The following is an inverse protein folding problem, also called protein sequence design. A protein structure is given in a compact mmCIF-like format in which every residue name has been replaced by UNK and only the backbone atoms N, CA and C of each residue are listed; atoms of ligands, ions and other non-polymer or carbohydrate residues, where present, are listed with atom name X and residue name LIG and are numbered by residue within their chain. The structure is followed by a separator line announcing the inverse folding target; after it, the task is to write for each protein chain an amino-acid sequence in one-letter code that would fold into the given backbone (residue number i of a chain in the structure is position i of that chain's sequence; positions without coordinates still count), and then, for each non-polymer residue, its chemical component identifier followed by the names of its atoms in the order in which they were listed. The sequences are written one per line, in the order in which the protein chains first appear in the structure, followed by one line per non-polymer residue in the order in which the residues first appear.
data_IF_737775616255
#
_entry.id   IF_737775616255
#
_cell.length_a   1.000
_cell.length_b   1.000
_cell.length_c   1.000
_cell.angle_alpha   90.00
_cell.angle_beta   90.00
_cell.angle_gamma   90.00
#
_symmetry.space_group_name_H-M   'P 1'
#
loop_
_entity.id
_entity.type
_entity.pdbx_description
1 polymer ?
#
# COMPACT_ATOMS: atom_id res chain seq x y z
N UNK A 1 -12.15 -7.14 11.71
CA UNK A 1 -12.45 -6.19 10.32
C UNK A 1 -10.94 -5.62 9.69
N UNK A 2 -11.13 -5.94 8.41
CA UNK A 2 -9.62 -5.56 7.45
C UNK A 2 -9.59 -4.85 6.89
N UNK A 3 -8.82 -3.78 6.71
CA UNK A 3 -8.40 -2.50 6.08
C UNK A 3 -7.68 -3.31 5.23
N UNK A 4 -7.34 -2.25 3.66
CA UNK A 4 -6.59 -2.09 2.50
C UNK A 4 -6.50 -1.07 2.36
N UNK A 5 -4.81 -0.79 2.48
CA UNK A 5 -4.44 0.91 1.57
C UNK A 5 -4.23 0.10 0.15
N UNK A 6 -4.75 0.94 -0.54
CA UNK A 6 -4.40 0.71 -2.00
C UNK A 6 -3.34 1.98 -2.47
N UNK A 7 -2.69 2.68 -1.64
CA UNK A 7 -1.49 3.90 -2.34
C UNK A 7 -0.33 3.15 -2.57
N UNK A 8 -0.14 4.08 -3.08
CA UNK A 8 1.46 3.68 -4.16
C UNK A 8 2.86 3.74 -3.37
N UNK A 9 3.91 3.19 -3.48
CA UNK A 9 4.76 3.30 -2.67
C UNK A 9 5.45 5.06 -2.57
N UNK A 10 5.61 5.37 -1.42
CA UNK A 10 6.21 7.09 -1.33
C UNK A 10 4.93 7.96 -1.19
N UNK A 11 3.42 7.32 -1.10
CA UNK A 11 2.27 7.79 -0.87
C UNK A 11 1.64 7.91 0.67
N UNK A 12 2.56 8.26 1.26
CA UNK A 12 2.47 8.17 3.09
C UNK A 12 1.84 6.66 3.74
N UNK A 13 1.68 5.59 2.98
CA UNK A 13 1.83 4.17 3.54
C UNK A 13 2.24 4.14 5.25
N UNK A 14 3.33 4.15 5.24
CA UNK A 14 3.87 4.20 6.90
C UNK A 14 2.99 4.91 7.86
N UNK A 15 2.98 6.48 7.39
CA UNK A 15 1.82 6.55 8.64
C UNK A 15 0.83 6.26 8.58
N UNK A 16 0.17 6.00 7.53
CA UNK A 16 -0.66 4.81 8.29
C UNK A 16 -0.65 3.82 8.75
N UNK A 17 0.51 3.32 8.47
CA UNK A 17 0.22 2.43 9.19
C UNK A 17 1.16 2.16 10.57
N UNK A 18 1.46 3.28 11.04
CA UNK A 18 2.12 3.49 11.94
C UNK A 18 0.72 4.11 13.26
N UNK A 19 -0.01 4.70 12.69
CA UNK A 19 -1.20 5.17 13.28
C UNK A 19 -2.14 4.43 13.76
N UNK A 20 -2.62 3.29 12.45
CA UNK A 20 -3.38 1.99 13.02
C UNK A 20 -2.66 1.17 13.91
N UNK A 21 -0.99 0.99 13.77
CA UNK A 21 -0.89 0.37 14.93
C UNK A 21 -0.71 0.94 16.31
N UNK A 22 -1.11 2.73 16.53
CA UNK A 22 -1.26 3.21 17.23
C UNK A 22 -2.43 3.08 18.16
N UNK A 23 -3.39 3.05 17.50
CA UNK A 23 -5.03 2.29 17.33
C UNK A 23 -5.23 1.22 17.99
N UNK A 24 -3.98 0.28 18.08
CA UNK A 24 -4.24 -1.45 18.33
C UNK A 24 -4.23 -2.39 17.37
N UNK A 25 -4.37 -1.78 16.28
CA UNK A 25 -4.57 -2.82 14.77
C UNK A 25 -3.40 -3.44 14.74
N UNK A 26 -3.60 -5.07 14.45
CA UNK A 26 -2.35 -6.07 13.83
C UNK A 26 -1.95 -5.38 12.53
N UNK A 27 -1.12 -4.76 12.29
CA UNK A 27 -0.81 -3.94 10.52
C UNK A 27 0.70 -4.79 10.09
N UNK A 28 0.00 -5.70 9.10
CA UNK A 28 1.04 -5.85 7.68
C UNK A 28 1.43 -5.37 7.32
N UNK A 29 2.54 -5.09 6.61
CA UNK A 29 3.32 -3.67 6.40
C UNK A 29 4.59 -4.86 4.90
N UNK A 30 5.06 -4.05 3.59
CA UNK A 30 5.02 -4.76 2.60
C UNK A 30 6.03 -6.15 3.10
N UNK A 31 6.92 -6.19 4.41
CA UNK A 31 7.02 -7.36 4.80
C UNK A 31 6.99 -7.25 6.23
N UNK A 32 6.61 -8.42 6.65
CA UNK A 32 6.29 -9.12 8.24
C UNK A 32 7.77 -9.04 8.89
N UNK A 33 7.75 -8.66 9.68
CA UNK A 33 9.20 -8.31 10.52
C UNK A 33 9.04 -9.75 11.66
N UNK A 34 10.40 -10.07 11.99
CA UNK A 34 10.64 -11.37 13.12
C UNK A 34 9.31 -10.63 14.68
N UNK A 35 8.95 -11.68 15.11
CA UNK A 35 7.92 -11.69 16.01
C UNK A 35 6.75 -10.60 15.46
N UNK A 36 6.59 -10.32 14.89
CA UNK A 36 5.08 -10.00 14.20
C UNK A 36 4.03 -10.94 14.26
N UNK A 37 4.16 -12.28 14.44
CA UNK A 37 3.65 -12.80 13.68
C UNK A 37 3.74 -14.32 14.81
N UNK A 38 2.73 -14.97 15.28
CA UNK A 38 3.16 -15.91 15.60
C UNK A 38 3.26 -17.14 14.80
N UNK A 39 2.87 -16.89 13.74
CA UNK A 39 3.19 -18.35 12.38
C UNK A 39 4.57 -17.79 12.21
N UNK A 40 5.49 -18.61 12.37
CA UNK A 40 6.89 -18.90 11.79
C UNK A 40 7.02 -18.85 10.78
N UNK A 41 5.96 -19.49 9.52
CA UNK A 41 6.02 -19.29 8.43
C UNK A 41 5.95 -17.69 7.62
N UNK A 42 5.07 -17.51 8.59
CA UNK A 42 4.86 -15.45 7.82
C UNK A 42 6.24 -14.62 8.15
N UNK A 43 7.20 -14.88 9.35
CA UNK A 43 8.68 -14.20 9.24
C UNK A 43 8.89 -13.94 8.41
N UNK A 44 9.49 -12.70 8.42
CA UNK A 44 10.42 -12.10 7.02
C UNK A 44 10.11 -12.58 5.43
N UNK A 45 8.23 -12.84 5.07
CA UNK A 45 7.55 -12.84 4.27
C UNK A 45 6.96 -11.48 3.74
N UNK A 46 7.21 -11.66 2.30
CA UNK A 46 6.44 -10.56 1.77
C UNK A 46 4.88 -10.49 1.71
N UNK A 47 4.41 -9.54 1.73
CA UNK A 47 2.57 -9.71 1.89
C UNK A 47 1.98 -9.72 0.89
N UNK A 48 2.54 -8.98 -0.09
CA UNK A 48 2.23 -9.27 -1.70
C UNK A 48 1.95 -10.43 -2.20
N UNK A 49 3.07 -10.98 -1.84
CA UNK A 49 3.37 -12.43 -2.31
C UNK A 49 2.71 -13.80 -1.39
N UNK A 50 2.77 -13.22 -0.18
CA UNK A 50 1.52 -14.26 0.56
C UNK A 50 -0.17 -14.04 -0.03
N UNK A 51 -0.32 -12.58 -0.38
CA UNK A 51 -1.60 -12.37 -1.01
C UNK A 51 -1.92 -13.35 -2.31
N UNK A 52 -0.81 -13.07 -3.06
CA UNK A 52 -1.03 -13.72 -4.83
C UNK A 52 -1.10 -15.20 -4.09
N UNK A 53 -0.09 -15.64 -3.14
CA UNK A 53 0.26 -17.40 -2.77
C UNK A 53 -0.96 -17.84 -2.40
N UNK A 54 -1.82 -17.41 -1.65
CA UNK A 54 -3.24 -17.65 -0.75
C UNK A 54 -4.58 -17.68 -2.02
N UNK A 55 -4.54 -16.26 -2.89
CA UNK A 55 -5.69 -16.05 -3.94
C UNK A 55 -5.41 -17.21 -4.92
N UNK A 56 -4.66 -17.43 -5.64
CA UNK A 56 -4.31 -18.87 -6.20
C UNK A 56 -4.31 -20.06 -6.07
N UNK A 57 -4.40 -20.02 -4.56
CA UNK A 57 -4.97 -21.29 -3.65
C UNK A 57 -5.80 -21.57 -3.51
N UNK A 58 -6.62 -20.48 -2.69
CA UNK A 58 -8.02 -20.32 -1.91
C UNK A 58 -9.20 -19.84 -2.70
N UNK A 59 -8.78 -18.76 -3.71
CA UNK A 59 -9.71 -17.67 -3.72
C UNK A 59 -9.96 -16.18 -2.63
N UNK A 60 -8.69 -16.50 -1.79
CA UNK A 60 -9.09 -15.61 -0.71
C UNK A 60 -7.73 -14.92 -0.62
N UNK A 61 -7.52 -13.62 -0.91
CA UNK A 61 -5.83 -13.34 -0.79
C UNK A 61 -5.55 -13.01 0.69
N UNK A 62 -6.27 -13.18 1.72
CA UNK A 62 -5.77 -13.06 3.21
C UNK A 62 -5.99 -14.01 3.99
N UNK A 63 -5.77 -15.67 3.08
CA UNK A 63 -6.40 -16.81 4.06
C UNK A 63 -5.03 -17.32 5.00
N UNK A 64 -4.07 -16.31 3.81
CA UNK A 64 -2.95 -17.07 5.04
C UNK A 64 -2.09 -15.86 6.30
N UNK A 65 -3.00 -14.98 6.04
CA UNK A 65 -2.38 -13.51 7.34
C UNK A 65 -3.85 -13.17 8.44
N UNK A 66 -4.57 -14.19 9.04
CA UNK A 66 -5.98 -14.24 9.65
C UNK A 66 -5.60 -13.19 10.48
N UNK A 67 -4.16 -13.31 11.11
CA UNK A 67 -3.67 -12.31 12.52
C UNK A 67 -3.86 -11.11 12.14
N UNK A 68 -3.71 -10.53 11.07
CA UNK A 68 -3.66 -8.99 10.50
C UNK A 68 -4.96 -8.79 10.30
N UNK A 69 -5.08 -7.06 11.22
CA UNK A 69 -6.27 -6.50 10.90
C UNK A 69 -5.79 -5.22 9.64
N UNK A 70 -4.72 -4.86 8.96
CA UNK A 70 -4.56 -3.81 8.41
C UNK A 70 -3.17 -4.29 7.47
N UNK A 71 -3.54 -3.79 6.31
CA UNK A 71 -2.43 -4.10 5.45
C UNK A 71 -1.94 -2.86 4.27
N UNK A 72 -1.30 -2.42 4.89
CA UNK A 72 -0.22 -0.60 4.50
C UNK A 72 0.26 -0.56 3.32
N UNK A 73 1.45 -1.11 3.34
CA UNK A 73 2.19 -1.52 1.63
C UNK A 73 2.00 -2.95 1.53
N UNK A 74 1.38 -3.22 0.10
CA UNK A 74 1.26 -4.73 -0.14
C UNK A 74 2.08 -5.15 -1.34
N UNK A 75 2.69 -3.78 -2.32
CA UNK A 75 3.33 -4.11 -3.25
C UNK A 75 5.01 -4.59 -2.46
N UNK A 76 6.07 -5.30 -3.30
CA UNK A 76 6.89 -5.43 -3.52
C UNK A 76 7.68 -5.40 -4.72
N UNK A 77 8.85 -4.39 -5.04
CA UNK A 77 9.98 -4.50 -6.08
C UNK A 77 11.40 -4.74 -5.30
N UNK A 78 11.63 -6.37 -5.44
CA UNK A 78 12.58 -6.51 -4.72
C UNK A 78 13.18 -8.08 -4.96
N UNK A 79 14.61 -8.38 -5.24
CA UNK A 79 15.14 -9.41 -5.45
C UNK A 79 14.13 -10.44 -6.46
N UNK A 80 14.07 -10.05 -7.73
CA UNK A 80 13.55 -10.33 -8.90
C UNK A 80 11.86 -10.63 -8.79
N UNK A 81 11.55 -10.01 -7.44
CA UNK A 81 10.30 -10.43 -7.26
C UNK A 81 9.02 -9.04 -7.64
N UNK A 82 7.97 -8.74 -8.25
CA UNK A 82 7.17 -7.88 -8.67
C UNK A 82 5.93 -7.88 -8.70
N UNK A 83 5.63 -7.28 -7.70
CA UNK A 83 4.30 -8.01 -7.37
C UNK A 83 3.66 -6.55 -6.61
N UNK A 84 2.00 -6.21 -6.90
CA UNK A 84 1.36 -5.17 -6.95
C UNK A 84 -0.11 -5.42 -6.91
N UNK A 85 -0.61 -6.16 -5.68
CA UNK A 85 -1.75 -5.96 -5.30
C UNK A 85 -3.16 -4.90 -5.37
N UNK A 86 -2.30 -3.55 -5.08
CA UNK A 86 -2.96 -2.66 -4.68
C UNK A 86 -3.61 -2.39 -6.44
N UNK A 87 -2.87 -2.54 -7.50
CA UNK A 87 -3.34 -2.65 -8.83
C UNK A 87 -4.14 -3.20 -9.69
N UNK A 88 -3.96 -4.76 -9.15
CA UNK A 88 -5.03 -5.95 -9.45
C UNK A 88 -6.22 -5.88 -8.79
N UNK A 89 -7.19 -5.76 -9.65
CA UNK A 89 -8.66 -5.83 -9.87
C UNK A 89 -9.27 -7.50 -8.71
N UNK A 90 -8.46 -8.49 -9.74
CA UNK A 90 -9.10 -9.65 -9.31
C UNK A 90 -8.79 -10.32 -7.54
N UNK A 91 -7.29 -9.00 -7.29
CA UNK A 91 -7.03 -9.68 -5.59
C UNK A 91 -8.10 -8.66 -4.77
N UNK A 92 -8.15 -7.51 -5.35
CA UNK A 92 -9.16 -6.56 -4.55
C UNK A 92 -10.92 -7.23 -5.00
N UNK A 93 -11.13 -7.47 -5.91
CA UNK A 93 -12.80 -8.20 -5.98
C UNK A 93 -12.84 -9.36 -5.46
N UNK A 94 -11.42 -10.28 -4.64
CA UNK A 94 -11.50 -11.46 -3.63
C UNK A 94 -11.18 -11.00 -2.42
N UNK A 95 -10.66 -10.24 -1.90
CA UNK A 95 -10.63 -9.78 -0.67
C UNK A 95 -12.37 -8.57 -0.48
N UNK A 96 -12.68 -8.22 -1.15
CA UNK A 96 -14.44 -7.83 -0.97
C UNK A 96 -15.44 -9.32 -0.89
N UNK A 97 -14.90 -9.80 -1.58
CA UNK A 97 -16.30 -11.60 -1.21
C UNK A 97 -16.14 -12.07 -0.51
N UNK A 98 -14.47 -12.18 -0.22
CA UNK A 98 -14.28 -13.12 1.30
C UNK A 98 -14.28 -12.57 2.81
N UNK A 99 -14.11 -10.97 2.16
CA UNK A 99 -14.34 -10.54 3.56
C UNK A 99 -15.29 -9.19 3.48
N UNK A 100 -16.25 -9.54 3.79
CA UNK A 100 -17.33 -8.56 3.62
C UNK A 100 -17.12 -7.48 4.96
N UNK A 101 -17.09 -6.38 4.74
CA UNK A 101 -17.12 -5.30 5.38
C UNK A 101 -15.21 -4.94 5.83
N UNK A 102 -14.37 -5.69 4.81
CA UNK A 102 -12.91 -5.01 4.42
C UNK A 102 -13.09 -3.28 4.08
N UNK A 103 -12.71 -2.59 4.98
CA UNK A 103 -12.42 -1.00 4.75
C UNK A 103 -11.21 -0.73 3.13
N UNK A 104 -11.35 -0.56 2.17
CA UNK A 104 -10.60 0.34 1.45
C UNK A 104 -10.21 1.45 1.27
N UNK A 105 -8.38 1.99 1.54
CA UNK A 105 -8.21 3.14 2.15
C UNK A 105 -7.24 3.46 0.63
N UNK A 106 -7.28 4.66 -0.15
CA UNK A 106 -6.32 5.47 -0.65
C UNK A 106 -5.93 6.30 -0.24
N UNK A 107 -4.25 5.88 0.28
CA UNK A 107 -3.63 6.88 0.35
C UNK A 107 -3.21 7.79 -0.40
N UNK A 108 -3.58 9.00 -0.27
CA UNK A 108 -3.33 10.15 -2.20
C UNK A 108 -2.16 10.90 -2.01
N UNK A 109 -1.38 10.95 -2.51
CA UNK A 109 -0.45 12.23 -2.84
C UNK A 109 -0.31 13.09 -4.06
N UNK A 110 -0.43 14.21 -4.53
CA UNK A 110 -0.11 14.81 -5.57
C UNK A 110 0.81 14.06 -6.36
N UNK A 111 0.32 14.07 -7.84
CA UNK A 111 1.60 13.04 -8.67
C UNK A 111 2.47 13.70 -8.88
N UNK A 112 2.41 14.95 -9.02
CA UNK A 112 4.18 15.33 -9.42
C UNK A 112 5.15 15.24 -8.12
N UNK A 113 4.57 15.32 -7.10
CA UNK A 113 5.24 14.95 -5.81
C UNK A 113 5.90 13.72 -5.66
N UNK A 114 4.66 13.34 -5.74
CA UNK A 114 4.69 11.45 -5.89
C UNK A 114 5.70 11.35 -6.83
N UNK A 115 6.02 11.28 -8.09
CA UNK A 115 7.01 11.07 -9.22
C UNK A 115 8.48 11.49 -8.66
N UNK A 116 8.24 12.71 -8.11
CA UNK A 116 9.44 13.48 -6.99
C UNK A 116 9.73 12.49 -6.62
N UNK A 117 9.21 12.24 -5.50
CA UNK A 117 9.88 11.46 -4.52
C UNK A 117 10.04 9.85 -4.44
N UNK A 118 9.69 9.26 -5.72
CA UNK A 118 10.26 7.71 -6.52
C UNK A 118 11.05 8.24 -7.07
N UNK A 119 10.98 9.15 -7.56
CA UNK A 119 12.71 9.58 -8.84
C UNK A 119 13.87 9.84 -7.69
N UNK A 120 13.91 10.14 -6.21
CA UNK A 120 14.94 10.52 -5.84
C UNK A 120 15.13 9.51 -4.73
N UNK A 121 14.70 8.39 -4.48
CA UNK A 121 14.67 7.10 -4.11
C UNK A 121 15.30 6.33 -5.17
N UNK A 122 16.48 6.78 -4.92
CA UNK A 122 18.03 5.91 -5.94
C UNK A 122 17.75 4.83 -6.98
N UNK A 123 16.92 3.61 -6.27
CA UNK A 123 16.94 2.56 -6.96
C UNK A 123 15.47 1.83 -7.41
N UNK A 124 14.18 3.03 -6.86
CA UNK A 124 13.18 2.95 -7.53
C UNK A 124 12.36 3.46 -8.90
N UNK A 125 12.94 4.66 -8.98
CA UNK A 125 12.53 5.89 -10.02
C UNK A 125 13.33 5.68 -11.12
N UNK A 126 14.52 4.87 -11.23
CA UNK A 126 15.82 4.74 -12.10
C UNK A 126 16.03 3.64 -12.76
N UNK A 127 15.76 2.41 -11.75
CA UNK A 127 16.16 1.42 -11.81
C UNK A 127 14.73 -0.04 -11.88
N UNK A 128 14.13 0.06 -10.96
CA UNK A 128 13.23 -0.56 -10.64
C UNK A 128 11.81 -0.78 -11.42
N UNK A 129 11.40 0.70 -11.20
CA UNK A 129 10.34 0.55 -12.24
C UNK A 129 10.34 0.19 -13.62
N UNK A 130 11.30 1.18 -14.16
CA UNK A 130 11.69 0.75 -16.00
C UNK A 130 12.02 -0.35 -16.52
N UNK A 131 12.79 -1.73 -15.28
CA UNK A 131 13.03 -2.45 -15.88
C UNK A 131 12.45 -3.84 -15.46
N UNK A 132 10.94 -3.55 -15.05
CA UNK A 132 9.96 -4.43 -14.45
C UNK A 132 8.78 -3.91 -15.37
N UNK A 133 7.82 -4.91 -15.11
CA UNK A 133 6.64 -4.99 -16.19
C UNK A 133 5.55 -4.84 -14.94
N UNK A 134 5.36 -3.52 -14.97
CA UNK A 134 4.14 -2.86 -13.28
C UNK A 134 2.80 -2.73 -14.19
N UNK A 135 1.72 -3.61 -13.06
CA UNK A 135 0.65 -2.99 -13.69
C UNK A 135 0.58 -1.76 -13.83
N UNK A 136 0.05 -1.65 -15.04
CA UNK A 136 -0.14 -0.39 -15.55
C UNK A 136 0.62 0.33 -16.24
N UNK A 137 2.39 0.24 -16.27
CA UNK A 137 3.56 0.56 -16.79
C UNK A 137 4.90 -0.68 -16.93
N UNK A 138 4.25 -0.90 -18.11
CA UNK A 138 5.08 -1.70 -19.18
C UNK A 138 6.61 -1.38 -19.04
N UNK A 139 7.34 -2.56 -19.22
CA UNK A 139 8.95 -2.32 -18.93
C UNK A 139 9.28 -1.36 -20.14
N UNK A 140 10.66 -0.44 -19.84
CA UNK A 140 10.45 0.23 -20.63
C UNK A 140 10.22 2.03 -20.35
N UNK A 141 8.75 1.93 -19.44
CA UNK A 141 8.65 3.33 -18.91
C UNK A 141 8.29 3.38 -18.02
N UNK A 142 8.26 4.82 -17.22
CA UNK A 142 8.73 5.23 -15.95
C UNK A 142 9.54 5.44 -15.29
N UNK A 143 10.56 6.00 -16.65
CA UNK A 143 11.86 6.55 -16.88
C UNK A 143 11.87 8.08 -16.17
N UNK A 144 10.96 8.78 -16.84
CA UNK A 144 10.59 9.95 -16.67
C UNK A 144 9.52 10.54 -16.02
N UNK A 145 9.34 11.74 -15.38
CA UNK A 145 8.93 12.27 -14.76
C UNK A 145 6.69 12.14 -14.96
N UNK A 146 6.90 12.71 -16.89
CA UNK A 146 5.41 12.45 -17.30
C UNK A 146 5.30 11.18 -17.45
N UNK A 147 5.95 10.42 -17.51
CA UNK A 147 5.28 8.54 -17.51
C UNK A 147 5.11 8.16 -15.95
N UNK A 148 5.98 8.50 -15.20
CA UNK A 148 5.39 8.34 -13.57
C UNK A 148 4.05 9.00 -13.18
N UNK A 149 3.68 10.04 -13.87
CA UNK A 149 2.64 11.42 -13.60
C UNK A 149 1.62 10.11 -13.75
N UNK A 150 1.48 10.00 -15.56
CA UNK A 150 0.37 9.46 -15.96
C UNK A 150 0.04 8.18 -15.43
N UNK A 151 1.19 7.25 -14.98
CA UNK A 151 0.60 5.94 -14.01
C UNK A 151 0.00 6.18 -12.92
N UNK A 152 0.61 7.20 -12.03
CA UNK A 152 0.19 7.62 -10.82
C UNK A 152 -1.39 7.94 -10.91
N UNK A 153 -1.87 8.53 -11.94
CA UNK A 153 -2.91 9.41 -12.15
C UNK A 153 -3.96 7.98 -12.94
N UNK A 154 -3.15 7.38 -13.64
CA UNK A 154 -3.75 5.89 -13.94
C UNK A 154 -4.48 4.91 -12.87
N UNK A 155 -3.27 5.00 -11.73
CA UNK A 155 -4.36 4.08 -10.16
C UNK A 155 -4.90 4.72 -9.73
N UNK A 156 -5.18 6.28 -9.82
CA UNK A 156 -5.97 6.59 -8.90
C UNK A 156 -7.13 6.89 -9.56
N UNK A 157 -6.90 7.00 -10.63
CA UNK A 157 -8.80 6.27 -11.87
C UNK A 157 -9.38 5.34 -11.98
N UNK A 158 -8.38 4.07 -11.31
CA UNK A 158 -8.34 2.80 -11.41
C UNK A 158 -9.53 2.39 -10.25
N UNK A 159 -8.96 2.98 -8.80
CA UNK A 159 -9.27 2.98 -7.64
C UNK A 159 -10.54 3.63 -7.80
N UNK A 160 -10.76 4.98 -8.18
CA UNK A 160 -12.21 5.57 -7.79
C UNK A 160 -13.33 4.93 -8.94
N UNK A 161 -12.84 4.55 -9.70
CA UNK A 161 -13.78 3.50 -10.60
C UNK A 161 -14.42 2.17 -10.07
N UNK A 162 -13.32 1.37 -9.16
CA UNK A 162 -14.00 0.10 -9.03
C UNK A 162 -14.72 0.39 -8.16
N UNK A 163 -14.36 1.59 -7.05
CA UNK A 163 -15.32 2.06 -5.53
C UNK A 163 -16.27 3.25 -5.97
N UNK A 164 -16.74 3.42 -7.24
CA UNK A 164 -17.38 4.64 -7.24
C UNK A 164 -18.98 4.23 -6.88
N UNK A 165 -18.60 5.12 -5.97
CA UNK A 165 -20.34 5.10 -5.27
C UNK A 165 -20.18 4.39 -3.65
N UNK A 166 -19.68 3.78 -3.76
CA UNK A 166 -18.87 2.68 -2.63
C UNK A 166 -18.37 3.21 -0.71
N UNK A 167 -19.63 2.83 -0.03
CA UNK A 167 -19.12 3.03 1.49
C UNK A 167 -17.79 2.92 1.90
N UNK A 168 -17.42 1.44 1.49
CA UNK A 168 -16.11 0.95 1.76
C UNK A 168 -14.98 1.00 1.24
N UNK A 169 -15.12 2.39 0.77
CA UNK A 169 -13.76 3.08 0.50
C UNK A 169 -13.42 4.35 0.75
N UNK A 170 -12.15 4.82 1.57
CA UNK A 170 -11.85 6.02 1.27
C UNK A 170 -10.68 7.03 0.57
N UNK A 171 -10.50 7.83 -0.17
CA UNK A 171 -9.10 8.37 -0.28
C UNK A 171 -9.35 9.55 0.60
N UNK A 172 -7.85 9.65 0.78
CA UNK A 172 -7.56 11.02 1.22
C UNK A 172 -6.28 11.26 1.27
N UNK A 173 -5.74 13.18 1.03
CA UNK A 173 -5.06 13.74 0.79
C UNK A 173 -3.56 13.50 2.15
N UNK A 174 -2.10 12.93 2.28
CA UNK A 174 -1.96 12.49 2.67
C UNK A 174 -1.21 13.96 3.17
N UNK A 175 -1.61 15.33 2.38
CA UNK A 175 -1.18 16.67 3.24
C UNK A 175 -2.25 17.58 3.85
N UNK A 176 -3.31 16.48 3.69
CA UNK A 176 -4.50 16.75 4.89
C UNK A 176 -5.03 17.21 6.15
N UNK A 177 -4.42 18.01 6.60
CA UNK A 177 -4.35 18.19 8.24
C UNK A 177 -5.46 17.35 8.91
N UNK A 178 -7.05 17.46 8.18
CA UNK A 178 -8.48 16.21 8.84
C UNK A 178 -8.12 14.92 8.49
N UNK A 179 -7.07 14.86 7.56
CA UNK A 179 -7.15 12.93 7.40
C UNK A 179 -7.07 12.41 8.55
N UNK A 180 -6.83 12.47 9.68
CA UNK A 180 -6.31 11.87 10.86
C UNK A 180 -8.14 11.25 11.24
N UNK A 181 -9.02 12.44 11.15
CA UNK A 181 -10.48 12.82 11.77
C UNK A 181 -11.20 11.91 10.73
N UNK A 182 -11.27 11.77 9.86
CA UNK A 182 -11.82 11.23 8.30
C UNK A 182 -11.61 9.89 8.08
N UNK A 183 -10.26 9.14 8.29
CA UNK A 183 -9.87 8.05 8.68
C UNK A 183 -10.68 7.38 9.77
N UNK A 184 -10.40 8.13 11.10
CA UNK A 184 -10.99 7.73 12.53
C UNK A 184 -12.46 7.48 11.88
N UNK A 185 -13.34 8.20 11.44
CA UNK A 185 -14.80 8.60 11.34
C UNK A 185 -15.06 6.61 10.44
N UNK A 186 -14.21 7.29 9.51
CA UNK A 186 -14.59 5.72 8.68
C UNK A 186 -14.56 4.85 8.57
N UNK A 187 -13.20 4.43 9.82
CA UNK A 187 -12.67 3.12 10.05
C UNK A 187 -14.08 2.61 11.75
N UNK A 188 -13.97 3.88 11.91
CA UNK A 188 -14.94 3.89 13.43
C UNK A 188 -14.24 3.43 14.92
N UNK A 189 -12.96 4.20 14.63
CA UNK A 189 -11.90 3.77 15.75
C UNK A 189 -11.50 5.04 15.73
N UNK A 190 -10.81 5.23 16.99
CA UNK A 190 -9.59 6.26 17.74
C UNK A 190 -8.12 6.01 17.43
N UNK A 191 -7.85 7.19 16.35
CA UNK A 191 -6.50 7.62 16.37
C UNK A 191 -5.55 8.30 17.03
N UNK A 192 -5.11 7.68 17.97
CA UNK A 192 -4.29 8.24 19.33
C UNK A 192 -3.13 8.82 18.64
N UNK A 193 -2.10 8.60 17.40
CA UNK A 193 -1.30 9.20 16.48
C UNK A 193 -1.54 9.65 15.43
N UNK A 194 -1.20 10.41 14.94
CA UNK A 194 -1.13 10.90 13.37
C UNK A 194 0.54 11.87 13.24
N UNK A 195 1.34 11.49 12.02
CA UNK A 195 2.18 12.36 11.58
C UNK A 195 3.34 11.63 10.91
N UNK A 196 4.42 12.63 10.36
CA UNK A 196 5.50 11.85 9.55
C UNK A 196 6.67 10.76 10.20
N UNK A 197 6.07 9.99 10.29
CA UNK A 197 7.15 8.42 10.73
C UNK A 197 8.45 9.02 9.76
N UNK A 198 8.42 9.54 8.62
CA UNK A 198 9.64 9.76 7.92
C UNK A 198 9.97 11.37 7.53
N UNK A 199 10.10 11.97 8.81
CA UNK A 199 10.47 13.18 8.16
C UNK A 199 12.38 12.42 7.67
N UNK A 200 12.55 12.81 6.35
CA UNK A 200 14.15 12.40 6.39
C UNK A 200 15.43 13.36 7.35
N UNK A 201 15.67 13.01 8.46
CA UNK A 201 16.69 13.60 8.92
C UNK A 201 18.11 13.00 7.97
N UNK A 202 18.73 13.92 7.74
CA UNK A 202 20.07 14.00 7.25
C UNK A 202 20.50 12.54 7.77
N UNK A 203 20.78 11.47 8.03
CA UNK A 203 21.35 10.83 8.00
C UNK A 203 22.63 10.43 6.75
N UNK A 204 23.58 10.89 7.04
CA UNK A 204 24.91 10.81 6.25
C UNK A 204 24.78 9.11 6.04
N UNK A 205 25.37 9.21 4.21
CA UNK A 205 26.14 7.61 3.48
C UNK A 205 26.70 7.26 4.81
N UNK A 206 26.51 5.78 5.45
CA UNK A 206 27.52 5.26 5.47
C UNK A 206 27.90 3.74 4.13
N UNK A 207 29.02 3.89 3.74
CA UNK A 207 29.65 3.19 2.62
C UNK A 207 29.24 1.59 2.37
#
# INVERSE_FOLDING_TARGET
MKVVNLGLPKSGTTTLGEALKAAGLRVADWRIRSGQSDDNRLNRAFVGKLMYSAYFRTGDPLADMPEFDAYTEIDVIRNGLNLWPQCDFGIIDAIRKNHPGARFILTYRDPSKLSDSMGRWSNMGRTRLPANSIPGLPEGFGGNDAERIRWIEGHYAFCRRIFAGDSDYLEYDVEDQDAPNKISTYLGLDLPWWGVANANTRQQSEG
#
